data_IF_926273205008
#
_entry.id   IF_926273205008
#
_cell.length_a   1.000
_cell.length_b   1.000
_cell.length_c   1.000
_cell.angle_alpha   90.00
_cell.angle_beta   90.00
_cell.angle_gamma   90.00
#
_symmetry.space_group_name_H-M   'P 1'
#
loop_
_entity.id
_entity.type
_entity.pdbx_description
1 polymer ?
#
# COMPACT_ATOMS: atom_id res chain seq x y z
N UNK A 1 -8.52 -14.28 -2.54
CA UNK A 1 -9.16 -14.85 -0.87
C UNK A 1 -7.86 -15.16 -0.39
N UNK A 2 -6.74 -15.43 -0.57
CA UNK A 2 -5.60 -15.93 0.18
C UNK A 2 -5.06 -14.66 0.85
N UNK A 3 -4.96 -13.28 0.24
CA UNK A 3 -4.33 -11.81 0.68
C UNK A 3 -4.94 -11.48 1.86
N UNK A 4 -6.31 -11.66 1.86
CA UNK A 4 -7.34 -10.78 2.45
C UNK A 4 -7.16 -11.88 4.32
N UNK A 5 -6.50 -12.69 4.44
CA UNK A 5 -6.01 -13.73 5.70
C UNK A 5 -5.20 -12.95 6.42
N UNK A 6 -4.12 -12.75 5.51
CA UNK A 6 -2.93 -11.97 5.66
C UNK A 6 -3.06 -10.74 6.23
N UNK A 7 -4.30 -9.75 5.84
CA UNK A 7 -4.39 -8.37 5.86
C UNK A 7 -5.02 -8.21 7.24
N UNK A 8 -6.00 -9.26 7.53
CA UNK A 8 -6.92 -9.34 8.73
C UNK A 8 -6.01 -9.64 10.04
N UNK A 9 -5.30 -10.71 10.03
CA UNK A 9 -4.34 -11.26 10.83
C UNK A 9 -2.86 -10.37 11.19
N UNK A 10 -2.89 -9.25 10.44
CA UNK A 10 -1.83 -8.22 10.82
C UNK A 10 -1.74 -6.89 10.33
N UNK A 11 -2.78 -6.85 9.91
CA UNK A 11 -2.68 -4.78 9.65
C UNK A 11 -2.67 -4.12 10.75
N UNK A 12 -3.52 -4.35 12.13
CA UNK A 12 -3.81 -4.20 13.09
C UNK A 12 -2.91 -4.39 14.04
N UNK A 13 -2.86 -5.57 14.40
CA UNK A 13 -2.10 -6.15 15.22
C UNK A 13 -0.27 -6.32 15.42
N UNK A 14 0.19 -5.90 13.97
CA UNK A 14 1.48 -6.22 13.58
C UNK A 14 2.08 -5.01 12.88
N UNK A 15 1.90 -4.85 11.31
CA UNK A 15 1.88 -3.68 10.63
C UNK A 15 1.77 -2.25 11.00
N UNK A 16 0.28 -2.07 11.40
CA UNK A 16 0.40 -0.62 11.87
C UNK A 16 0.92 -0.19 13.66
N UNK A 17 1.14 -1.18 14.50
CA UNK A 17 1.98 -0.93 15.63
C UNK A 17 3.31 -0.84 15.27
N UNK A 18 4.41 -1.47 14.12
CA UNK A 18 5.56 -1.56 13.92
C UNK A 18 5.88 -0.08 13.63
N UNK A 19 4.88 0.83 12.91
CA UNK A 19 5.36 1.99 12.49
C UNK A 19 5.31 3.38 13.80
N UNK A 20 6.51 3.75 13.28
CA UNK A 20 6.85 5.35 14.79
C UNK A 20 5.46 5.99 14.86
N UNK A 21 4.61 6.02 15.99
CA UNK A 21 3.39 7.06 16.52
C UNK A 21 2.58 6.82 15.48
N UNK A 22 1.97 5.66 14.28
CA UNK A 22 0.75 5.95 13.46
C UNK A 22 0.01 5.33 14.31
N UNK A 23 0.03 4.40 14.95
CA UNK A 23 -1.11 4.06 15.78
C UNK A 23 -2.15 4.81 16.82
N UNK A 24 -1.50 5.49 17.47
CA UNK A 24 -1.68 6.52 18.44
C UNK A 24 -2.16 7.38 17.65
N UNK A 25 -1.62 8.22 16.59
CA UNK A 25 -2.37 8.78 15.05
C UNK A 25 -3.92 8.44 15.06
N UNK A 26 -3.41 7.24 14.64
CA UNK A 26 -5.09 6.92 13.96
C UNK A 26 -6.41 6.38 15.15
N UNK A 27 -5.83 6.26 16.47
CA UNK A 27 -6.66 6.34 17.40
C UNK A 27 -7.31 7.77 18.19
N UNK A 28 -6.28 8.83 17.70
CA UNK A 28 -6.81 9.85 17.87
C UNK A 28 -7.21 10.99 17.32
N UNK A 29 -7.48 10.27 15.87
CA UNK A 29 -8.19 11.00 14.73
C UNK A 29 -7.44 11.40 13.37
N UNK A 30 -6.76 10.57 12.85
CA UNK A 30 -6.17 10.86 11.60
C UNK A 30 -6.92 10.77 9.73
N UNK A 31 -6.46 11.63 8.94
CA UNK A 31 -6.90 11.54 7.19
C UNK A 31 -5.97 10.76 7.03
N UNK A 32 -6.50 9.47 6.55
CA UNK A 32 -5.97 8.51 5.76
C UNK A 32 -6.20 8.14 4.31
N UNK A 33 -5.02 7.61 3.11
CA UNK A 33 -5.12 7.22 1.99
C UNK A 33 -4.76 5.81 1.34
N UNK A 34 -5.98 5.03 1.21
CA UNK A 34 -5.31 3.75 0.91
C UNK A 34 -5.21 3.44 -0.41
N UNK A 35 -4.25 3.97 -1.07
CA UNK A 35 -4.53 3.67 -2.60
C UNK A 35 -3.85 2.60 -3.32
N UNK A 36 -4.57 2.16 -4.30
CA UNK A 36 -5.08 0.82 -4.75
C UNK A 36 -5.43 -0.09 -3.74
N UNK A 37 -6.30 0.92 -3.28
CA UNK A 37 -7.54 -0.30 -2.14
C UNK A 37 -8.23 -1.57 -3.29
N UNK A 38 -8.52 -1.33 -4.14
CA UNK A 38 -9.28 -2.66 -4.96
C UNK A 38 -10.68 -2.58 -4.32
N UNK A 39 -11.21 -3.85 -3.44
CA UNK A 39 -12.48 -4.15 -2.97
C UNK A 39 -12.55 -3.48 -1.29
N UNK A 40 -11.33 -2.47 -1.16
CA UNK A 40 -11.59 -2.12 0.22
C UNK A 40 -11.40 -2.77 1.24
N UNK A 41 -10.70 -3.74 1.00
CA UNK A 41 -10.83 -4.69 2.69
C UNK A 41 -10.14 -3.92 3.18
N UNK A 42 -8.93 -3.48 3.27
CA UNK A 42 -7.60 -2.96 3.93
C UNK A 42 -8.67 -2.02 4.72
N UNK A 43 -9.18 -0.65 4.11
CA UNK A 43 -9.88 0.46 4.41
C UNK A 43 -10.98 0.58 5.47
N UNK A 44 -11.94 -0.56 5.13
CA UNK A 44 -12.99 -1.07 5.73
C UNK A 44 -12.40 -1.53 6.89
N UNK A 45 -11.31 -2.25 7.21
CA UNK A 45 -10.80 -2.81 8.56
C UNK A 45 -9.92 -1.78 9.12
N UNK A 46 -9.45 -0.92 8.59
CA UNK A 46 -9.04 0.42 9.32
C UNK A 46 -10.23 1.20 9.91
N UNK A 47 -11.14 1.48 9.03
CA UNK A 47 -12.56 2.41 9.57
C UNK A 47 -12.82 1.63 10.89
N UNK A 48 -13.22 0.68 10.32
CA UNK A 48 -13.69 -0.19 11.73
C UNK A 48 -12.80 -0.34 13.03
N UNK A 49 -11.59 0.15 13.03
CA UNK A 49 -10.39 -0.02 14.16
C UNK A 49 -10.05 0.83 14.36
N UNK A 50 -10.38 2.52 14.03
CA UNK A 50 -9.68 3.81 14.08
C UNK A 50 -11.20 4.39 13.75
N UNK A 51 -12.23 4.41 14.30
CA UNK A 51 -13.59 5.31 14.35
C UNK A 51 -12.95 6.95 13.99
N UNK A 52 -11.85 7.08 14.64
CA UNK A 52 -12.02 8.91 14.81
C UNK A 52 -11.64 9.38 13.88
N UNK A 53 -10.63 8.12 12.77
CA UNK A 53 -9.79 8.43 11.56
C UNK A 53 -11.00 8.91 10.96
N UNK A 54 -10.61 9.43 9.37
CA UNK A 54 -11.22 9.70 8.33
C UNK A 54 -10.40 8.64 7.40
N UNK A 55 -11.03 7.67 6.84
CA UNK A 55 -10.68 6.87 5.59
C UNK A 55 -11.07 7.27 4.90
N UNK A 56 -9.66 7.27 3.54
CA UNK A 56 -10.09 7.33 1.74
C UNK A 56 -9.52 6.20 1.06
N UNK A 57 -10.62 5.47 0.27
CA UNK A 57 -9.62 4.30 -0.39
C UNK A 57 -9.73 5.05 -1.77
N UNK A 58 -8.92 4.72 -2.71
CA UNK A 58 -8.11 5.35 -4.29
C UNK A 58 -7.93 4.07 -4.89
N UNK A 59 -9.00 3.98 -6.01
CA UNK A 59 -8.41 2.88 -7.03
C UNK A 59 -9.01 3.32 -8.23
N UNK A 60 -8.03 2.54 -9.06
CA UNK A 60 -8.53 3.35 -10.57
C UNK A 60 -10.00 2.28 -11.28
N UNK A 61 -10.01 1.26 -11.10
CA UNK A 61 -10.99 0.62 -11.51
C UNK A 61 -12.56 0.46 -10.73
N UNK A 62 -13.10 1.56 -11.57
CA UNK A 62 -14.48 2.09 -11.12
C UNK A 62 -15.60 0.27 -10.48
N UNK A 63 -15.77 -0.42 -10.76
CA UNK A 63 -16.36 -1.86 -10.57
C UNK A 63 -16.16 -2.37 -8.95
N UNK A 64 -14.67 -1.93 -8.74
CA UNK A 64 -13.85 -2.46 -7.37
C UNK A 64 -14.48 -1.82 -6.30
N UNK A 65 -14.39 0.06 -6.33
CA UNK A 65 -14.91 1.02 -5.75
C UNK A 65 -16.81 1.02 -5.77
N UNK A 66 -16.78 0.80 -6.47
CA UNK A 66 -18.73 0.51 -5.95
C UNK A 66 -18.88 -0.82 -5.27
N UNK A 67 -18.23 -1.42 -5.45
CA UNK A 67 -18.09 -2.97 -4.42
C UNK A 67 -17.72 -2.71 -3.12
N UNK A 68 -16.53 -1.64 -2.98
CA UNK A 68 -16.38 -1.26 -1.55
C UNK A 68 -17.06 -0.84 -0.82
N UNK A 69 -17.71 0.46 -1.72
CA UNK A 69 -18.16 1.20 -1.03
C UNK A 69 -20.31 0.57 -0.71
N UNK A 70 -20.56 -0.32 -1.28
CA UNK A 70 -21.39 -1.20 -1.31
C UNK A 70 -21.18 -1.79 0.16
N UNK A 71 -20.19 -2.56 0.47
CA UNK A 71 -19.55 -3.07 1.71
C UNK A 71 -19.92 -2.27 2.59
N UNK A 72 -18.45 -1.11 2.70
CA UNK A 72 -18.66 -0.08 3.77
C UNK A 72 -20.41 0.24 4.15
N UNK A 73 -20.97 0.42 3.23
CA UNK A 73 -22.57 1.04 4.15
C UNK A 73 -22.99 -0.22 4.39
N UNK A 74 -23.22 -1.49 3.74
CA UNK A 74 -23.72 -3.14 4.37
C UNK A 74 -23.15 -2.43 6.04
N UNK A 75 -21.99 -2.32 6.31
CA UNK A 75 -21.09 -2.15 7.69
C UNK A 75 -21.88 -1.08 8.32
N UNK A 76 -22.71 -0.47 7.97
CA UNK A 76 -22.66 1.33 8.31
C UNK A 76 -21.57 2.11 8.88
N UNK A 77 -20.77 1.98 7.94
CA UNK A 77 -19.41 2.79 8.37
C UNK A 77 -19.65 4.36 7.61
N UNK A 78 -19.38 5.15 8.33
CA UNK A 78 -19.56 6.70 8.25
C UNK A 78 -18.00 7.50 8.19
N UNK A 79 -17.41 6.88 8.59
CA UNK A 79 -15.67 7.27 8.31
C UNK A 79 -15.04 7.20 7.28
N UNK A 80 -15.64 6.19 6.06
CA UNK A 80 -14.78 5.94 5.27
C UNK A 80 -15.84 6.71 3.72
N UNK A 81 -14.54 6.83 2.82
CA UNK A 81 -14.80 7.17 1.52
C UNK A 81 -14.46 6.93 0.12
N UNK A 82 -14.75 6.04 -1.00
CA UNK A 82 -13.81 5.36 -1.98
C UNK A 82 -13.65 5.97 -3.29
N UNK A 83 -12.97 6.70 -3.75
CA UNK A 83 -12.89 6.93 -4.89
C UNK A 83 -12.20 6.58 -6.09
N UNK A 84 -12.96 6.86 -7.38
CA UNK A 84 -12.01 6.04 -8.68
C UNK A 84 -11.25 7.52 -8.63
N UNK A 85 -9.74 7.14 -9.04
CA UNK A 85 -8.90 7.81 -9.12
C UNK A 85 -7.20 6.87 -9.48
N UNK A 86 -6.86 7.50 -10.58
CA UNK A 86 -5.60 7.37 -10.55
C UNK A 86 -4.34 7.38 -9.53
N UNK A 87 -3.45 6.48 -9.26
CA UNK A 87 -2.78 6.74 -7.88
C UNK A 87 -1.93 8.34 -7.82
N UNK A 88 -1.51 8.69 -8.68
CA UNK A 88 -0.67 9.80 -9.42
C UNK A 88 -1.82 11.58 -9.41
N UNK A 89 -3.00 11.01 -8.99
CA UNK A 89 -4.01 11.82 -9.41
C UNK A 89 -5.49 12.60 -7.87
N UNK A 90 -4.58 10.99 -6.64
CA UNK A 90 -5.27 11.32 -5.91
C UNK A 90 -5.07 13.37 -5.29
N UNK A 91 -6.31 13.86 -4.48
CA UNK A 91 -6.62 14.72 -3.79
C UNK A 91 -5.44 15.43 -2.89
N UNK A 92 -4.86 16.59 -3.16
CA UNK A 92 -3.69 17.12 -1.99
C UNK A 92 -4.40 17.57 -0.74
N UNK A 93 -4.58 16.73 0.33
CA UNK A 93 -5.74 16.76 1.12
C UNK A 93 -4.49 16.89 2.82
N UNK A 94 -3.60 17.04 2.67
CA UNK A 94 -2.39 16.92 4.11
C UNK A 94 -2.58 15.70 4.43
N UNK A 95 -2.42 14.15 4.25
CA UNK A 95 -2.41 12.54 4.69
C UNK A 95 -1.68 12.57 6.09
N UNK A 96 -2.52 12.17 6.89
CA UNK A 96 -1.29 11.84 8.04
C UNK A 96 -0.57 10.88 7.83
N UNK A 97 -1.72 10.02 7.13
CA UNK A 97 -1.36 8.16 6.93
C UNK A 97 -1.99 7.58 5.69
N UNK A 98 -0.24 7.11 4.45
CA UNK A 98 -1.17 6.75 3.48
C UNK A 98 -0.44 5.13 3.27
N UNK A 99 -1.15 4.48 2.40
CA UNK A 99 -1.15 2.91 2.51
C UNK A 99 -0.71 2.76 0.78
N UNK A 100 0.15 1.75 0.96
CA UNK A 100 0.12 0.81 -0.05
C UNK A 100 0.03 -0.74 -0.03
N UNK A 101 -0.73 -1.74 -0.68
CA UNK A 101 -1.12 -3.21 -0.04
C UNK A 101 -1.02 -3.87 -1.83
N UNK A 102 0.46 -4.29 -1.80
CA UNK A 102 0.47 -5.47 -2.64
C UNK A 102 0.06 -4.60 -3.94
N UNK A 103 0.63 -3.27 -4.28
CA UNK A 103 0.16 -2.57 -5.15
C UNK A 103 1.14 -2.16 -6.17
N UNK A 104 2.05 -1.55 -5.59
CA UNK A 104 3.42 -0.73 -6.31
C UNK A 104 3.93 -1.06 -7.27
N UNK A 105 3.90 -2.43 -6.82
CA UNK A 105 4.65 -3.45 -7.93
C UNK A 105 4.12 -3.85 -8.87
N UNK A 106 2.69 -3.71 -9.38
CA UNK A 106 2.23 -3.36 -10.47
C UNK A 106 1.98 -1.98 -10.96
N UNK A 107 2.36 -1.06 -10.55
CA UNK A 107 2.01 0.15 -11.05
C UNK A 107 3.10 0.56 -12.34
N UNK A 108 2.96 1.31 -13.08
CA UNK A 108 3.95 1.37 -14.63
C UNK A 108 4.68 2.55 -13.77
N UNK A 109 4.35 3.10 -13.53
CA UNK A 109 5.15 4.42 -12.84
C UNK A 109 5.29 4.39 -11.34
N UNK A 110 5.83 3.53 -10.55
CA UNK A 110 6.35 3.45 -8.90
C UNK A 110 6.81 4.91 -8.18
N UNK A 111 8.06 5.31 -8.92
CA UNK A 111 8.43 6.61 -8.65
C UNK A 111 7.75 7.58 -8.85
N UNK A 112 6.72 7.51 -9.78
CA UNK A 112 5.71 8.67 -9.58
C UNK A 112 4.70 8.57 -8.71
N UNK A 113 4.60 7.60 -8.74
CA UNK A 113 3.13 7.44 -7.63
C UNK A 113 3.73 7.95 -5.96
N UNK A 114 4.86 6.90 -5.81
CA UNK A 114 5.29 7.63 -4.88
C UNK A 114 5.59 9.11 -4.25
N UNK A 115 6.10 9.38 -5.72
CA UNK A 115 6.47 11.16 -5.48
C UNK A 115 5.13 12.09 -5.17
N UNK A 116 4.26 11.63 -5.93
CA UNK A 116 2.73 12.04 -5.95
C UNK A 116 2.25 11.72 -4.11
N UNK A 117 2.51 10.55 -4.01
CA UNK A 117 2.03 10.53 -2.15
C UNK A 117 2.69 11.38 -1.22
N UNK A 118 4.46 11.38 -1.64
CA UNK A 118 4.76 12.15 -0.62
C UNK A 118 4.41 13.90 -0.89
N UNK A 119 4.14 14.64 -2.18
CA UNK A 119 3.32 15.16 -2.45
C UNK A 119 1.75 16.01 -1.07
N UNK A 120 0.94 14.91 -1.52
CA UNK A 120 -0.40 14.97 -0.72
C UNK A 120 -0.18 14.61 1.14
N UNK A 121 0.94 13.90 0.96
CA UNK A 121 1.48 13.65 3.19
C UNK A 121 1.28 15.06 3.65
N UNK A 122 1.08 15.00 4.50
CA UNK A 122 1.03 16.05 5.56
C UNK A 122 2.58 16.37 6.55
N UNK A 123 3.36 17.26 6.63
CA UNK A 123 4.27 17.59 6.91
C UNK A 123 5.21 16.22 7.53
N UNK A 124 4.60 16.27 8.67
CA UNK A 124 4.70 14.92 9.53
C UNK A 124 3.94 13.37 9.45
N UNK A 125 3.78 13.60 8.16
CA UNK A 125 2.99 12.20 7.43
C UNK A 125 3.70 10.88 7.43
N UNK A 126 3.51 9.84 7.37
CA UNK A 126 3.96 8.29 7.11
C UNK A 126 3.35 7.70 5.72
N UNK A 127 4.27 6.97 5.12
CA UNK A 127 3.62 6.56 4.25
C UNK A 127 3.57 4.75 4.71
N UNK A 128 2.94 3.95 4.69
CA UNK A 128 3.17 2.40 4.95
C UNK A 128 3.10 1.77 3.10
N UNK A 129 4.39 1.69 2.95
CA UNK A 129 4.26 0.13 1.81
C UNK A 129 4.16 -0.77 2.37
N UNK A 130 3.45 -1.90 2.16
CA UNK A 130 3.24 -3.06 1.87
C UNK A 130 3.72 -3.95 0.49
N UNK A 131 4.64 -4.99 0.70
CA UNK A 131 4.86 -5.65 -0.54
C UNK A 131 5.13 -7.29 -0.28
N UNK A 132 5.22 -8.23 -1.08
CA UNK A 132 5.29 -9.51 -1.39
C UNK A 132 6.72 -9.61 -0.57
N UNK A 133 6.90 -10.34 0.15
CA UNK A 133 8.00 -10.48 1.14
C UNK A 133 9.14 -11.11 -0.40
N UNK A 134 9.95 -10.54 -0.01
CA UNK A 134 11.36 -10.87 -1.25
C UNK A 134 12.50 -10.53 -0.93
N UNK A 135 14.04 -10.78 -1.34
CA UNK A 135 15.03 -11.03 -0.70
C UNK A 135 15.95 -10.21 -2.03
N UNK A 136 16.97 -9.27 -1.80
CA UNK A 136 17.60 -9.02 -3.05
C UNK A 136 18.08 -9.70 -4.21
N UNK A 137 18.69 -10.55 -3.70
CA UNK A 137 19.59 -11.97 -4.55
C UNK A 137 18.73 -12.99 -5.09
N UNK A 138 18.55 -13.40 -6.22
CA UNK A 138 18.04 -14.17 -6.41
C UNK A 138 18.18 -15.72 -6.15
N UNK A 139 19.14 -16.06 -5.42
CA UNK A 139 19.61 -17.40 -4.97
C UNK A 139 18.72 -17.35 -3.30
N UNK A 140 18.30 -16.34 -2.75
CA UNK A 140 17.55 -15.93 -1.19
C UNK A 140 16.20 -16.06 -1.33
N UNK A 141 16.07 -16.17 -3.23
CA UNK A 141 13.86 -16.35 -3.85
C UNK A 141 14.23 -17.71 -4.15
N UNK A 142 15.25 -18.53 -4.06
CA UNK A 142 14.39 -19.94 -4.18
C UNK A 142 14.35 -20.83 -3.32
N UNK A 143 12.92 -20.77 -3.26
CA UNK A 143 12.37 -21.36 -2.28
C UNK A 143 10.77 -21.79 -3.03
N UNK A 144 9.74 -22.21 -1.98
CA UNK A 144 8.38 -21.98 -2.42
C UNK A 144 7.84 -20.97 -2.91
N UNK A 145 7.70 -19.80 -1.38
CA UNK A 145 7.10 -18.55 -1.94
C UNK A 145 7.85 -18.12 -3.06
N UNK A 146 9.08 -18.13 -3.32
CA UNK A 146 9.45 -16.84 -4.38
C UNK A 146 9.40 -18.05 -5.80
N UNK A 147 9.38 -19.27 -5.60
CA UNK A 147 8.85 -19.51 -7.08
C UNK A 147 7.01 -19.61 -7.06
N UNK A 148 6.29 -19.57 -6.51
CA UNK A 148 5.21 -18.72 -6.44
C UNK A 148 5.12 -17.47 -7.09
N UNK A 149 6.10 -16.44 -6.60
CA UNK A 149 5.98 -14.93 -6.79
C UNK A 149 6.25 -14.75 -7.82
N UNK A 150 7.80 -15.61 -8.66
CA UNK A 150 8.07 -15.04 -9.73
C UNK A 150 6.77 -15.52 -10.69
N UNK A 151 6.08 -16.88 -10.43
CA UNK A 151 5.39 -17.46 -11.48
C UNK A 151 4.13 -15.79 -11.78
N UNK A 152 3.69 -15.78 -10.50
CA UNK A 152 2.65 -14.63 -10.59
C UNK A 152 3.24 -13.14 -11.30
N UNK A 153 4.52 -12.57 -10.62
CA UNK A 153 5.13 -11.85 -11.23
C UNK A 153 4.98 -12.13 -12.90
N UNK A 154 5.39 -12.87 -13.24
CA UNK A 154 5.43 -13.23 -14.94
C UNK A 154 4.13 -13.32 -15.43
N UNK A 155 3.20 -13.61 -14.88
CA UNK A 155 1.67 -13.65 -15.67
C UNK A 155 0.62 -12.74 -15.79
N UNK A 156 0.95 -11.73 -14.44
CA UNK A 156 0.43 -10.32 -13.87
C UNK A 156 0.86 -9.63 -14.03
N UNK A 157 1.81 -9.61 -12.82
CA UNK A 157 2.60 -8.09 -11.80
C UNK A 157 2.98 -7.44 -13.08
N UNK A 158 4.03 -7.95 -13.84
CA UNK A 158 5.10 -7.67 -14.93
C UNK A 158 4.52 -6.86 -16.18
N UNK A 159 3.24 -7.82 -16.62
CA UNK A 159 2.71 -7.39 -18.03
C UNK A 159 1.57 -6.29 -17.58
N UNK A 160 0.99 -6.50 -16.11
CA UNK A 160 0.35 -4.87 -15.77
C UNK A 160 1.34 -3.63 -15.89
N UNK A 161 1.96 -3.79 -15.14
CA UNK A 161 2.72 -2.79 -15.19
C UNK A 161 3.52 -2.09 -16.37
N UNK A 162 4.16 -2.98 -17.77
CA UNK A 162 4.59 -2.64 -18.53
C UNK A 162 3.19 -2.22 -19.92
N UNK A 163 2.03 -2.28 -19.40
CA UNK A 163 0.98 -1.84 -20.38
C UNK A 163 0.71 -0.73 -20.09
N UNK A 164 1.20 -0.09 -18.61
CA UNK A 164 0.92 1.40 -18.63
C UNK A 164 2.37 2.33 -18.60
N UNK A 165 1.71 3.70 -18.57
CA UNK A 165 3.28 4.52 -19.13
C UNK A 165 3.92 4.48 -17.92
N UNK A 166 5.36 4.37 -18.63
CA UNK A 166 6.81 4.26 -17.79
C UNK A 166 7.13 2.92 -17.95
N UNK A 167 5.96 2.00 -17.81
CA UNK A 167 6.80 0.20 -17.86
C UNK A 167 7.67 -0.23 -16.85
N UNK A 168 7.78 0.45 -15.49
CA UNK A 168 9.00 0.21 -14.73
C UNK A 168 9.19 -1.29 -14.64
N UNK A 169 7.80 -2.14 -14.43
CA UNK A 169 8.04 -3.08 -14.24
C UNK A 169 9.08 -4.38 -13.11
N UNK A 170 8.55 -4.09 -11.56
CA UNK A 170 9.31 -3.89 -10.55
C UNK A 170 9.25 -5.72 -10.26
N UNK A 171 7.63 -5.82 -10.65
CA UNK A 171 7.30 -7.42 -10.30
C UNK A 171 7.04 -7.15 -8.91
N UNK A 172 6.37 -8.80 -8.39
CA UNK A 172 6.32 -8.73 -6.73
C UNK A 172 7.87 -9.58 -6.23
N UNK A 173 8.95 -9.63 -6.89
CA UNK A 173 9.84 -10.08 -6.21
C UNK A 173 11.00 -8.76 -6.14
N UNK A 174 10.44 -7.41 -6.59
CA UNK A 174 11.60 -5.70 -5.97
C UNK A 174 11.46 -6.48 -4.26
N UNK A 175 13.12 -6.75 -4.28
CA UNK A 175 13.66 -6.85 -2.79
C UNK A 175 13.80 -5.64 -2.20
N UNK A 176 14.25 -5.30 -1.12
CA UNK A 176 14.25 -4.00 -0.31
C UNK A 176 15.07 -3.37 -0.38
N UNK A 177 16.12 -3.65 -1.64
CA UNK A 177 16.78 -2.91 -2.24
C UNK A 177 16.50 -1.65 -3.09
N UNK A 178 15.85 -2.59 -4.05
CA UNK A 178 14.83 -2.01 -4.54
C UNK A 178 13.89 -1.29 -4.79
N UNK A 179 13.09 -1.40 -3.62
CA UNK A 179 11.68 -0.66 -3.42
C UNK A 179 12.49 1.01 -2.43
N UNK A 180 13.40 0.92 -2.06
CA UNK A 180 14.35 1.92 -1.28
C UNK A 180 15.07 2.94 -2.20
N UNK A 181 15.37 2.29 -3.61
CA UNK A 181 15.56 2.62 -4.42
C UNK A 181 14.40 3.51 -5.09
N UNK A 182 13.31 2.99 -5.32
CA UNK A 182 12.28 3.89 -5.99
C UNK A 182 11.85 4.28 -4.72
N UNK A 183 11.53 4.27 -3.90
CA UNK A 183 11.29 5.49 -2.84
C UNK A 183 12.61 6.60 -2.63
N UNK A 184 13.53 6.29 -2.42
CA UNK A 184 14.46 7.10 -2.78
C UNK A 184 14.44 8.04 -4.02
N UNK A 185 14.26 7.54 -4.78
CA UNK A 185 14.22 8.27 -6.06
C UNK A 185 12.63 9.20 -6.26
N UNK A 186 11.71 8.92 -5.12
CA UNK A 186 10.35 9.78 -5.59
C UNK A 186 10.68 10.84 -4.30
N UNK A 187 12.00 11.07 -4.01
CA UNK A 187 11.98 11.94 -2.74
C UNK A 187 12.30 11.41 -1.62
N UNK A 188 11.79 10.43 -0.98
CA UNK A 188 11.33 10.06 0.46
C UNK A 188 12.89 9.93 0.74
N UNK A 189 13.51 10.34 1.98
CA UNK A 189 14.78 10.27 2.81
C UNK A 189 14.89 9.27 3.80
N UNK A 190 13.39 8.49 4.57
CA UNK A 190 13.26 7.93 5.70
C UNK A 190 12.65 6.57 4.61
N UNK A 191 13.68 5.54 4.36
CA UNK A 191 13.11 4.21 4.51
C UNK A 191 13.46 3.09 5.34
N UNK A 192 12.64 2.61 6.12
CA UNK A 192 12.81 1.39 6.72
C UNK A 192 11.92 0.45 6.72
N UNK A 193 12.60 -0.77 6.76
CA UNK A 193 11.52 -2.31 6.46
C UNK A 193 11.16 -2.40 8.25
N UNK A 194 10.27 -1.94 8.67
CA UNK A 194 9.72 -1.81 10.01
C UNK A 194 9.36 -3.07 10.42
N UNK A 195 8.13 -4.08 9.39
CA UNK A 195 8.10 -5.46 9.81
C UNK A 195 8.01 -6.35 8.89
N UNK A 196 8.08 -7.60 9.26
CA UNK A 196 7.84 -8.54 7.93
C UNK A 196 7.23 -9.66 8.86
N UNK A 197 6.80 -10.49 7.53
CA UNK A 197 5.84 -11.75 7.67
C UNK A 197 6.21 -12.72 6.93
N UNK A 198 5.78 -14.28 6.43
CA UNK A 198 6.14 -15.19 5.76
C UNK A 198 6.09 -14.50 4.08
N UNK A 199 4.65 -13.57 4.07
CA UNK A 199 4.75 -13.08 2.60
C UNK A 199 4.54 -11.71 2.32
N UNK A 200 4.85 -10.92 2.91
CA UNK A 200 4.98 -9.51 2.85
C UNK A 200 5.78 -8.67 3.81
N UNK A 201 6.04 -7.80 3.40
CA UNK A 201 7.63 -6.89 3.98
C UNK A 201 6.83 -5.58 4.22
N UNK A 202 7.05 -4.76 5.19
CA UNK A 202 6.08 -3.49 5.84
C UNK A 202 7.50 -2.39 5.66
N UNK A 203 7.27 -1.48 5.19
CA UNK A 203 7.98 0.33 4.92
C UNK A 203 7.43 0.86 5.51
N UNK A 204 8.38 1.44 6.72
CA UNK A 204 7.83 2.88 6.91
C UNK A 204 9.18 3.75 6.17
N UNK A 205 8.20 4.78 5.56
CA UNK A 205 8.77 5.66 4.68
C UNK A 205 8.30 7.10 5.28
N UNK A 206 9.00 7.98 5.31
CA UNK A 206 8.77 9.30 5.96
C UNK A 206 9.61 10.50 5.07
N UNK A 207 9.36 11.24 4.77
CA UNK A 207 9.88 13.05 4.22
C UNK A 207 11.50 13.22 4.86
N UNK A 208 11.28 13.37 5.81
CA UNK A 208 12.70 13.70 6.99
C UNK A 208 12.65 12.59 8.32
#
# INVERSE_FOLDING_TARGET
MYKRQGYVGNLVSNWIPSLSGVEDQLKAGAKVADIGCGLGSTTIIMAQTYPNSTIHGYDFHGPSIEEASARAKELGLTNIEFHVSDAREIPDNGYDFACIFDALHDMGDPVGVANHIKNVLSDNGTFMLVEPAAADNLEDNLNTFGGLAYGFSTIVCVPTSRAQDVGLCLGAQAGPKRLTDVLNSAGFNHVRESARTGTNMVFEVKQA
#
